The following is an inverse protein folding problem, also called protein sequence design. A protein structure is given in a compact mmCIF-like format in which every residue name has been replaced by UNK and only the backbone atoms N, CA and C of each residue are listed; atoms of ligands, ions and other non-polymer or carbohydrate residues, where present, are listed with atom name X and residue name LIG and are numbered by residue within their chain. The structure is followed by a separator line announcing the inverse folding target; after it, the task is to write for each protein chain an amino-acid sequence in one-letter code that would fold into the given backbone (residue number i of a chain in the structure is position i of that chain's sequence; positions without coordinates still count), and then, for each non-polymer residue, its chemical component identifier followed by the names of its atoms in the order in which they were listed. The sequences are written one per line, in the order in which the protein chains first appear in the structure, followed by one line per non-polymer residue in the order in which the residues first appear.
data_IF_984224320019
#
_entry.id   IF_984224320019
#
_cell.length_a   1.000
_cell.length_b   1.000
_cell.length_c   1.000
_cell.angle_alpha   90.00
_cell.angle_beta   90.00
_cell.angle_gamma   90.00
#
_symmetry.space_group_name_H-M   'P 1'
#
loop_
_entity.id
_entity.type
_entity.pdbx_description
1 polymer ?
#
# COMPACT_ATOMS: atom_id res chain seq x y z
N UNK A 1 -4.51 -73.66 25.70
CA UNK A 1 -5.42 -72.22 25.60
C UNK A 1 -5.07 -71.18 25.75
N UNK A 2 -4.10 -70.28 24.61
CA UNK A 2 -3.69 -69.49 24.88
C UNK A 2 -4.82 -68.05 23.75
N UNK A 3 -5.37 -67.57 24.34
CA UNK A 3 -6.34 -66.31 24.50
C UNK A 3 -5.03 -65.09 23.52
N UNK A 4 -4.80 -64.72 22.76
CA UNK A 4 -4.26 -64.01 22.45
C UNK A 4 -4.80 -62.70 22.03
N UNK A 5 -4.69 -61.98 22.65
CA UNK A 5 -5.83 -60.62 22.42
C UNK A 5 -4.81 -59.44 21.78
N UNK A 6 -5.75 -59.66 20.17
CA UNK A 6 -4.71 -58.39 19.69
C UNK A 6 -5.52 -56.67 19.62
N UNK A 7 -4.72 -55.94 20.03
CA UNK A 7 -5.18 -54.62 20.35
C UNK A 7 -4.79 -53.78 18.95
N UNK A 8 -5.68 -53.03 18.36
CA UNK A 8 -5.98 -52.58 17.49
C UNK A 8 -5.61 -51.07 17.96
N UNK A 9 -4.37 -50.72 18.11
CA UNK A 9 -3.82 -49.23 18.38
C UNK A 9 -4.24 -48.42 16.24
N UNK A 10 -5.82 -47.81 17.19
CA UNK A 10 -6.23 -46.46 16.00
C UNK A 10 -5.40 -45.39 16.41
N UNK A 11 -4.33 -44.94 15.95
CA UNK A 11 -3.42 -43.97 15.85
C UNK A 11 -4.21 -43.05 15.10
N UNK A 12 -5.21 -42.13 15.55
CA UNK A 12 -5.79 -40.88 15.43
C UNK A 12 -4.92 -39.64 14.74
N UNK A 13 -4.41 -39.53 13.51
CA UNK A 13 -3.87 -38.42 13.02
C UNK A 13 -5.06 -37.11 13.58
N UNK A 14 -4.43 -36.51 14.12
CA UNK A 14 -5.21 -35.13 14.14
C UNK A 14 -4.49 -34.56 13.41
N UNK A 15 -5.05 -34.25 12.10
CA UNK A 15 -4.56 -32.51 10.96
C UNK A 15 -5.14 -31.22 12.00
N UNK A 16 -4.20 -31.08 12.55
CA UNK A 16 -4.46 -29.67 12.98
C UNK A 16 -4.38 -28.63 11.32
N UNK A 17 -5.72 -28.68 11.34
CA UNK A 17 -6.04 -27.39 10.48
C UNK A 17 -5.19 -25.87 10.73
N UNK A 18 -3.63 -25.92 10.28
CA UNK A 18 -3.09 -24.50 11.00
C UNK A 18 -3.88 -23.65 9.89
N UNK A 19 -5.24 -22.64 10.56
CA UNK A 19 -5.69 -21.71 9.82
C UNK A 19 -4.80 -20.53 9.57
N UNK A 20 -4.47 -20.22 8.42
CA UNK A 20 -3.06 -19.14 7.63
C UNK A 20 -4.20 -18.12 8.25
N UNK A 21 -3.62 -17.43 9.20
CA UNK A 21 -4.52 -15.69 9.33
C UNK A 21 -3.49 -15.00 8.31
N UNK A 22 -4.64 -14.77 7.58
CA UNK A 22 -4.07 -13.76 6.12
C UNK A 22 -3.72 -12.60 7.07
N UNK A 23 -2.36 -12.26 6.95
CA UNK A 23 -1.89 -11.32 6.97
C UNK A 23 -2.03 -10.16 6.54
N UNK A 24 -2.75 -8.82 6.91
CA UNK A 24 -3.69 -7.44 6.64
C UNK A 24 -1.69 -6.99 5.99
N UNK A 25 -2.26 -6.49 5.00
CA UNK A 25 -1.44 -5.72 4.50
C UNK A 25 -1.56 -4.25 5.21
N UNK A 26 -0.46 -3.66 5.38
CA UNK A 26 -0.57 -2.20 5.94
C UNK A 26 -0.07 -1.44 4.41
N UNK A 27 -0.53 0.07 4.80
CA UNK A 27 -0.14 0.59 3.57
C UNK A 27 -0.05 1.83 4.09
N UNK A 28 1.12 2.96 4.58
CA UNK A 28 1.26 4.02 5.03
C UNK A 28 1.14 5.14 3.71
N UNK A 29 0.34 5.90 4.09
CA UNK A 29 -0.31 6.88 3.15
C UNK A 29 0.07 8.22 3.26
N UNK A 30 1.16 9.16 3.54
CA UNK A 30 1.90 10.65 3.95
C UNK A 30 1.00 11.03 2.70
N UNK A 31 0.26 12.30 3.08
CA UNK A 31 -0.78 13.10 1.62
C UNK A 31 -0.17 14.36 1.64
N UNK A 32 -0.02 15.20 1.00
CA UNK A 32 0.15 16.90 0.84
C UNK A 32 -0.59 17.42 1.65
N UNK A 33 -1.76 17.35 1.83
CA UNK A 33 -2.92 18.39 2.47
C UNK A 33 -4.39 17.45 2.51
N UNK A 34 -5.06 17.86 3.93
CA UNK A 34 -6.62 16.99 3.91
C UNK A 34 -7.64 18.27 3.00
N UNK A 35 -7.42 19.09 3.12
CA UNK A 35 -7.99 20.34 3.20
C UNK A 35 -8.05 20.63 1.77
N UNK A 36 -7.85 20.33 0.76
CA UNK A 36 -7.50 20.52 -0.83
C UNK A 36 -8.68 19.60 -1.22
N UNK A 37 -9.88 20.27 -1.76
CA UNK A 37 -10.74 19.35 -2.46
C UNK A 37 -10.85 18.04 -3.32
N UNK A 38 -9.28 18.47 -4.09
CA UNK A 38 -9.18 17.21 -4.75
C UNK A 38 -8.67 15.80 -3.75
N UNK A 39 -8.02 16.10 -3.09
CA UNK A 39 -7.61 15.50 -1.72
C UNK A 39 -8.56 14.64 -0.69
N UNK A 40 -9.61 15.90 -0.45
CA UNK A 40 -10.76 15.43 0.02
C UNK A 40 -11.21 14.06 -0.81
N UNK A 41 -11.39 13.85 -2.01
CA UNK A 41 -11.84 12.80 -3.06
C UNK A 41 -11.02 11.65 -3.31
N UNK A 42 -9.58 12.06 -3.37
CA UNK A 42 -8.82 10.95 -2.91
C UNK A 42 -8.83 10.45 -1.54
N UNK A 43 -9.18 11.07 -0.58
CA UNK A 43 -9.21 10.42 1.03
C UNK A 43 -10.42 9.58 1.26
N UNK A 44 -11.78 9.95 0.08
CA UNK A 44 -12.89 9.67 0.48
C UNK A 44 -12.66 7.73 -0.49
N UNK A 45 -11.88 8.11 -1.92
CA UNK A 45 -11.95 6.87 -2.42
C UNK A 45 -10.93 6.08 -1.52
N UNK A 46 -9.83 6.49 -1.12
CA UNK A 46 -9.02 5.39 -0.32
C UNK A 46 -9.54 4.76 0.94
N UNK A 47 -10.51 5.25 1.31
CA UNK A 47 -11.29 5.08 2.65
C UNK A 47 -12.45 4.30 2.12
N UNK A 48 -12.89 4.42 0.98
CA UNK A 48 -13.65 3.32 0.92
C UNK A 48 -13.19 2.08 0.23
N UNK A 49 -12.07 1.71 -0.10
CA UNK A 49 -11.48 0.73 -0.78
C UNK A 49 -10.96 0.09 0.99
N UNK A 50 -10.28 1.26 1.81
CA UNK A 50 -9.76 -0.21 3.64
C UNK A 50 -11.15 -0.48 3.72
N UNK A 51 -11.99 0.24 3.94
CA UNK A 51 -13.51 -0.28 4.47
C UNK A 51 -14.30 -1.45 3.63
N UNK A 52 -13.74 -1.61 1.94
CA UNK A 52 -14.36 -2.98 0.96
C UNK A 52 -13.40 -4.10 1.15
N UNK A 53 -12.41 -4.13 1.76
CA UNK A 53 -11.07 -5.20 1.55
C UNK A 53 -10.64 -4.88 3.18
N UNK A 54 -11.30 -5.94 3.78
CA UNK A 54 -10.64 -6.52 5.57
C UNK A 54 -9.24 -7.20 5.64
N UNK A 55 -8.18 -7.71 4.42
CA UNK A 55 -7.43 -7.85 4.38
C UNK A 55 -6.07 -6.78 4.08
N UNK A 56 -6.54 -5.49 3.78
CA UNK A 56 -6.00 -4.07 3.14
C UNK A 56 -6.22 -2.98 4.83
N UNK A 57 -5.28 -2.83 5.25
CA UNK A 57 -5.41 -1.74 6.20
C UNK A 57 -4.29 -0.39 5.77
N UNK A 58 -5.23 0.99 5.63
CA UNK A 58 -4.68 2.17 5.11
C UNK A 58 -4.64 3.27 6.08
N UNK A 59 -3.55 3.38 6.55
CA UNK A 59 -2.52 4.95 7.15
C UNK A 59 -2.43 6.29 6.44
N UNK A 60 -3.78 7.04 6.87
CA UNK A 60 -3.58 8.01 6.01
C UNK A 60 -2.64 8.76 7.13
N UNK A 61 -1.86 9.92 6.53
CA UNK A 61 -1.46 10.80 7.44
C UNK A 61 -1.36 12.22 6.43
N UNK A 62 -1.56 13.56 7.76
CA UNK A 62 -1.88 14.78 6.63
C UNK A 62 -0.01 15.86 7.29
N UNK A 63 0.34 15.81 5.83
CA UNK A 63 1.09 16.77 5.99
C UNK A 63 0.81 18.44 6.11
N UNK A 64 -0.39 18.59 5.89
CA UNK A 64 -0.52 20.03 6.15
C UNK A 64 -0.14 20.93 4.91
N UNK A 65 0.74 20.64 3.77
CA UNK A 65 1.27 21.12 3.04
C UNK A 65 2.94 21.27 3.28
N UNK A 66 2.96 20.88 4.77
CA UNK A 66 4.64 20.93 5.37
C UNK A 66 5.28 19.72 4.31
N UNK A 67 6.61 20.21 3.53
CA UNK A 67 7.44 18.76 3.23
C UNK A 67 8.11 18.15 4.36
N UNK A 68 8.52 19.15 5.07
CA UNK A 68 9.33 18.14 6.13
C UNK A 68 8.36 17.08 6.96
N UNK A 69 7.39 17.49 7.15
CA UNK A 69 6.14 16.73 7.63
C UNK A 69 6.05 15.36 6.95
N UNK A 70 5.57 15.88 5.79
CA UNK A 70 5.71 14.66 4.84
C UNK A 70 6.45 13.85 4.91
N UNK A 71 7.93 14.33 4.74
CA UNK A 71 8.87 13.16 5.28
C UNK A 71 9.37 12.65 6.23
N UNK A 72 8.70 13.17 7.86
CA UNK A 72 8.45 12.44 8.89
C UNK A 72 7.66 11.38 8.61
N UNK A 73 6.45 11.67 8.46
CA UNK A 73 5.27 10.87 8.10
C UNK A 73 5.65 9.56 7.50
N UNK A 74 6.24 9.97 6.03
CA UNK A 74 6.80 8.92 5.07
C UNK A 74 8.14 7.77 5.96
N UNK A 75 8.99 8.70 7.22
CA UNK A 75 10.17 7.68 7.66
C UNK A 75 9.04 7.06 9.05
N UNK A 76 8.62 7.81 9.91
CA UNK A 76 7.49 7.08 10.40
C UNK A 76 6.62 5.65 10.20
N UNK A 77 6.22 6.08 9.23
CA UNK A 77 5.49 4.29 8.12
C UNK A 77 6.67 3.28 8.10
N UNK A 78 7.76 3.68 7.63
CA UNK A 78 9.04 3.03 7.17
C UNK A 78 9.25 2.59 8.43
N UNK A 79 9.87 3.32 9.90
CA UNK A 79 10.23 2.90 10.80
C UNK A 79 9.11 2.00 11.66
N UNK A 80 8.04 1.60 11.22
CA UNK A 80 6.32 0.86 11.56
C UNK A 80 6.55 -0.59 10.52
N UNK A 81 7.41 -0.25 9.46
CA UNK A 81 7.93 -1.73 8.56
C UNK A 81 6.17 -1.78 7.87
N UNK A 82 5.34 -1.07 7.19
CA UNK A 82 4.33 -0.67 6.54
C UNK A 82 4.92 -1.59 4.89
N UNK A 83 3.95 -2.66 4.56
CA UNK A 83 4.02 -3.49 3.50
C UNK A 83 4.31 -2.67 2.30
N UNK A 84 3.83 -1.33 2.26
CA UNK A 84 3.58 -0.25 1.43
C UNK A 84 3.78 1.16 1.67
N UNK A 85 4.23 1.99 0.55
CA UNK A 85 4.28 3.24 0.72
C UNK A 85 3.38 3.83 -0.55
N UNK A 86 2.24 4.60 0.20
CA UNK A 86 1.34 5.30 -1.32
C UNK A 86 1.35 7.12 -1.06
N UNK A 87 2.73 7.62 -1.41
CA UNK A 87 2.56 9.32 -1.52
C UNK A 87 2.00 10.20 -2.33
N UNK A 88 1.47 11.19 -1.64
CA UNK A 88 0.97 12.13 -2.42
C UNK A 88 1.92 13.29 -1.99
N UNK A 89 2.78 13.69 -3.02
CA UNK A 89 4.19 14.36 -2.37
C UNK A 89 4.04 16.26 -2.77
N UNK A 90 4.61 16.54 -1.73
CA UNK A 90 4.13 18.32 -1.41
C UNK A 90 5.16 18.53 -3.01
N UNK A 91 6.16 18.55 -3.32
CA UNK A 91 7.04 18.78 -4.92
C UNK A 91 7.61 17.38 -5.66
N UNK A 92 8.12 17.80 -5.96
CA UNK A 92 8.73 16.46 -6.83
C UNK A 92 9.89 15.94 -6.21
N UNK A 93 10.20 16.97 -5.35
CA UNK A 93 11.92 16.79 -5.33
C UNK A 93 12.17 15.69 -3.65
N UNK A 94 10.71 16.08 -3.24
CA UNK A 94 10.91 14.91 -1.70
C UNK A 94 10.61 13.74 -2.14
N UNK A 95 10.16 12.71 -3.56
CA UNK A 95 10.35 11.79 -3.54
C UNK A 95 11.85 11.29 -4.13
N UNK A 96 12.68 11.44 -4.15
CA UNK A 96 14.31 11.21 -4.01
C UNK A 96 14.57 10.93 -2.35
N UNK A 97 13.89 11.79 -1.25
CA UNK A 97 14.31 11.42 -0.50
C UNK A 97 14.21 10.13 0.43
N UNK A 98 12.73 10.29 0.34
CA UNK A 98 11.47 9.22 0.35
C UNK A 98 12.11 7.98 -0.10
N UNK A 99 12.27 8.30 -1.57
CA UNK A 99 12.60 6.72 -2.31
C UNK A 99 13.89 6.21 -1.70
N UNK A 100 14.93 6.63 -1.33
CA UNK A 100 16.13 6.06 -1.27
C UNK A 100 15.84 5.38 0.07
N UNK A 101 15.02 5.86 1.02
CA UNK A 101 14.77 5.68 2.54
C UNK A 101 14.18 3.95 2.34
N UNK A 102 12.90 4.33 1.21
CA UNK A 102 12.36 2.96 1.44
C UNK A 102 12.73 2.02 1.14
N UNK A 103 12.92 2.32 -0.23
CA UNK A 103 14.27 1.41 -0.99
C UNK A 103 15.57 0.31 -0.17
N UNK A 104 16.11 1.42 0.71
CA UNK A 104 16.72 0.66 1.82
C UNK A 104 15.77 0.01 2.47
N UNK A 105 14.68 -0.08 2.87
CA UNK A 105 13.95 -0.33 3.89
C UNK A 105 13.47 -2.02 3.14
N UNK A 106 13.68 -1.78 1.88
CA UNK A 106 12.57 -2.95 1.18
C UNK A 106 11.25 -2.80 0.81
N UNK A 107 10.67 -1.41 1.25
CA UNK A 107 9.04 -0.93 1.09
C UNK A 107 8.83 -0.65 -0.57
N UNK A 108 8.20 -0.92 -0.92
CA UNK A 108 7.73 -0.09 -2.50
C UNK A 108 6.76 1.16 -2.02
N UNK A 109 7.25 1.79 -2.99
CA UNK A 109 7.21 3.26 -3.20
C UNK A 109 6.12 3.56 -4.27
N UNK A 110 5.01 3.86 -4.32
CA UNK A 110 3.87 4.40 -5.35
C UNK A 110 3.84 5.70 -4.90
N UNK A 111 4.00 6.37 -5.81
CA UNK A 111 3.81 8.15 -5.91
C UNK A 111 1.84 7.88 -6.67
N UNK A 112 1.61 9.39 -6.15
CA UNK A 112 0.38 9.26 -6.30
C UNK A 112 0.04 10.87 -7.20
N UNK A 113 -0.89 11.24 -8.18
CA UNK A 113 -1.22 12.64 -8.60
C UNK A 113 0.33 13.34 -9.35
N UNK A 114 1.25 13.68 -8.34
CA UNK A 114 2.50 14.55 -8.92
C UNK A 114 3.64 13.42 -9.53
N UNK A 115 3.79 13.96 -10.80
CA UNK A 115 5.11 12.64 -11.09
C UNK A 115 6.55 13.35 -10.75
N UNK A 116 6.89 12.20 -10.93
CA UNK A 116 8.29 12.67 -10.15
C UNK A 116 9.64 12.73 -11.38
N UNK A 117 10.25 13.34 -10.73
CA UNK A 117 11.50 13.82 -11.71
C UNK A 117 12.04 12.22 -11.99
N UNK A 118 12.26 12.58 -13.87
CA UNK A 118 12.41 11.26 -14.46
C UNK A 118 14.04 10.09 -13.72
N UNK A 119 14.62 11.67 -13.24
CA UNK A 119 16.00 10.62 -12.39
C UNK A 119 15.27 9.67 -11.46
N UNK A 120 14.62 9.99 -10.55
CA UNK A 120 13.87 9.82 -9.39
C UNK A 120 12.67 8.29 -9.01
N UNK A 121 12.48 8.02 -11.04
CA UNK A 121 11.48 7.15 -10.99
C UNK A 121 12.43 5.65 -10.49
N UNK A 122 13.37 5.70 -10.83
CA UNK A 122 14.20 4.41 -9.68
C UNK A 122 13.95 4.07 -8.46
N UNK A 123 13.56 5.13 -7.99
CA UNK A 123 12.61 4.96 -6.35
C UNK A 123 11.95 4.50 -6.44
N UNK A 124 10.97 4.86 -7.72
CA UNK A 124 9.83 4.68 -7.67
C UNK A 124 9.13 2.87 -8.26
N UNK A 125 8.06 2.66 -7.50
CA UNK A 125 8.05 1.19 -7.72
C UNK A 125 6.30 1.38 -8.54
N UNK A 126 5.97 2.16 -8.57
CA UNK A 126 4.93 2.64 -9.31
C UNK A 126 4.31 4.21 -9.54
N UNK A 127 3.94 5.02 -10.60
CA UNK A 127 3.21 6.03 -10.67
C UNK A 127 1.65 6.09 -11.27
N UNK A 128 1.20 6.97 -10.45
CA UNK A 128 -0.21 6.72 -10.45
C UNK A 128 -0.66 8.29 -10.85
N UNK A 129 -1.23 9.16 -12.18
CA UNK A 129 -0.98 10.18 -12.31
C UNK A 129 -1.67 10.34 -13.79
N UNK A 130 -2.57 11.34 -13.67
CA UNK A 130 -2.67 12.14 -15.13
C UNK A 130 -1.27 12.17 -15.96
N UNK A 131 -1.22 12.18 -17.05
CA UNK A 131 -0.13 12.82 -18.30
C UNK A 131 -1.07 13.88 -18.55
N UNK A 132 -0.26 15.25 -17.95
CA UNK A 132 -0.53 16.35 -18.13
C UNK A 132 -0.27 16.79 -19.57
N UNK A 133 0.14 16.47 -20.39
CA UNK A 133 0.48 16.42 -21.76
C UNK A 133 -0.83 16.03 -22.83
N UNK A 134 -1.16 14.71 -22.07
CA UNK A 134 -2.42 14.38 -22.92
C UNK A 134 -3.87 14.83 -22.07
N UNK A 135 -3.62 15.28 -20.96
CA UNK A 135 -4.92 15.78 -20.11
C UNK A 135 -5.57 17.20 -20.95
N UNK A 136 -6.50 17.35 -21.82
CA UNK A 136 -7.66 18.00 -22.35
C UNK A 136 -8.83 18.01 -21.21
N UNK A 137 -9.68 18.90 -21.02
CA UNK A 137 -10.36 19.58 -20.20
C UNK A 137 -11.71 18.10 -19.25
N UNK A 138 -11.64 17.34 -20.31
CA UNK A 138 -12.54 15.94 -20.15
C UNK A 138 -12.42 14.93 -19.45
N UNK A 139 -11.34 14.50 -19.42
CA UNK A 139 -10.66 12.91 -18.72
C UNK A 139 -11.60 12.53 -17.51
N UNK A 140 -12.63 11.50 -17.79
CA UNK A 140 -13.58 11.14 -16.75
C UNK A 140 -12.33 9.98 -16.42
N UNK A 141 -12.27 10.15 -14.63
CA UNK A 141 -12.13 8.69 -14.24
C UNK A 141 -11.85 7.38 -14.56
N UNK A 142 -10.93 6.95 -15.40
CA UNK A 142 -10.88 5.53 -15.87
C UNK A 142 -11.23 4.78 -15.12
N UNK A 143 -11.85 3.74 -14.64
CA UNK A 143 -11.65 2.69 -14.13
C UNK A 143 -10.52 1.52 -13.81
N UNK A 144 -9.80 2.06 -14.98
CA UNK A 144 -8.20 1.81 -14.73
C UNK A 144 -7.72 2.57 -13.77
N UNK A 145 -8.06 2.98 -13.26
CA UNK A 145 -7.41 3.70 -11.53
C UNK A 145 -7.46 2.89 -10.61
N UNK A 146 -8.56 2.01 -10.45
CA UNK A 146 -8.85 1.35 -9.13
C UNK A 146 -8.34 -0.10 -9.54
N UNK A 147 -8.46 -0.61 -11.08
CA UNK A 147 -7.56 -1.99 -11.28
C UNK A 147 -6.02 -1.91 -11.01
N UNK A 148 -5.32 -0.68 -11.04
CA UNK A 148 -3.94 -0.72 -10.75
C UNK A 148 -3.50 -0.70 -9.33
N UNK A 149 -4.30 -0.29 -8.76
CA UNK A 149 -4.46 -0.65 -6.88
C UNK A 149 -4.87 -2.20 -6.78
N UNK A 150 -5.78 -2.76 -7.59
CA UNK A 150 -6.39 -4.10 -7.33
C UNK A 150 -4.78 -5.32 -7.79
N UNK A 151 -4.18 -4.95 -9.14
CA UNK A 151 -2.74 -5.54 -9.36
C UNK A 151 -1.95 -5.44 -8.56
N UNK A 152 -1.74 -4.35 -7.91
CA UNK A 152 -0.72 -4.52 -6.57
C UNK A 152 -1.18 -4.79 -5.30
N UNK A 153 -2.35 -4.79 -5.12
CA UNK A 153 -2.61 -5.65 -4.05
C UNK A 153 -2.23 -7.19 -3.89
N UNK A 154 -3.03 -7.80 -5.05
CA UNK A 154 -2.27 -9.16 -5.55
C UNK A 154 -0.89 -9.48 -5.62
N UNK A 155 -0.27 -8.28 -6.13
CA UNK A 155 1.59 -8.20 -5.99
C UNK A 155 1.93 -8.80 -5.18
N UNK A 156 1.35 -8.21 -3.93
CA UNK A 156 2.27 -7.80 -2.91
C UNK A 156 1.75 -9.07 -2.00
N UNK A 157 0.70 -9.68 -1.81
CA UNK A 157 0.01 -10.68 -1.24
C UNK A 157 0.41 -12.03 -1.64
N UNK A 158 1.49 -12.32 -2.93
CA UNK A 158 1.65 -13.43 -3.64
C UNK A 158 3.20 -13.68 -3.22
#
# INVERSE_FOLDING_TARGET
MKKTLLALLFGGVLLTSQAVVAKNVVIGAPMVAFSDKWQTYLQDAIREFDKAHDDVEIKLADANGDPARLLNDAETFIDQKVDALLVVPTDPNIVKVIGKKAKRAGIPLIIINRKPLDEDMQFVTSYVGSDEIEGGPSEKWSPRFVAGLWLFAMCVAG
#
